data_IF_872593847454
#
_entry.id   IF_872593847454
#
_cell.length_a   1.000
_cell.length_b   1.000
_cell.length_c   1.000
_cell.angle_alpha   90.00
_cell.angle_beta   90.00
_cell.angle_gamma   90.00
#
_symmetry.space_group_name_H-M   'P 1'
#
loop_
_entity.id
_entity.type
_entity.pdbx_description
1 polymer ?
#
# COMPACT_ATOMS: atom_id res chain seq x y z
N UNK A 1 -8.18 -13.10 11.68
CA UNK A 1 -7.06 -13.40 10.93
C UNK A 1 -7.89 -12.65 9.70
N UNK A 2 -6.85 -11.55 9.37
CA UNK A 2 -7.13 -10.83 8.10
C UNK A 2 -6.99 -11.40 6.87
N UNK A 3 -7.57 -11.64 5.82
CA UNK A 3 -6.70 -13.03 4.83
C UNK A 3 -5.50 -11.86 4.09
N UNK A 4 -4.74 -12.55 3.73
CA UNK A 4 -3.99 -12.10 2.98
C UNK A 4 -3.94 -11.86 1.92
N UNK A 5 -4.92 -12.26 1.44
CA UNK A 5 -5.23 -12.40 0.09
C UNK A 5 -6.07 -10.96 -0.65
N UNK A 6 -6.43 -10.37 0.17
CA UNK A 6 -7.34 -9.32 -0.33
C UNK A 6 -5.87 -7.60 -0.36
N UNK A 7 -4.92 -8.22 0.27
CA UNK A 7 -3.84 -7.63 0.67
C UNK A 7 -2.74 -8.02 -0.33
N UNK A 8 -2.68 -8.97 -0.78
CA UNK A 8 -2.14 -9.27 -1.76
C UNK A 8 -2.53 -9.18 -3.40
N UNK A 9 -3.81 -8.87 -3.75
CA UNK A 9 -4.42 -8.82 -4.24
C UNK A 9 -3.49 -7.40 -5.31
N UNK A 10 -4.20 -6.34 -4.38
CA UNK A 10 -3.55 -4.90 -4.95
C UNK A 10 -2.23 -4.67 -4.75
N UNK A 11 -1.36 -6.04 -4.23
CA UNK A 11 -0.02 -5.41 -3.98
C UNK A 11 0.68 -6.60 -5.35
N UNK A 12 0.26 -8.02 -5.28
CA UNK A 12 0.58 -8.61 -6.35
C UNK A 12 -0.21 -8.56 -7.38
N UNK A 13 -0.66 -7.33 -7.55
CA UNK A 13 -1.10 -6.84 -9.29
C UNK A 13 -0.09 -6.19 -9.61
N UNK A 14 1.03 -5.32 -8.65
CA UNK A 14 2.07 -4.48 -9.34
C UNK A 14 3.22 -5.53 -9.59
N UNK A 15 3.37 -6.68 -9.43
CA UNK A 15 4.61 -7.21 -9.53
C UNK A 15 4.35 -8.84 -11.01
N UNK A 16 2.91 -8.27 -11.87
CA UNK A 16 3.31 -9.17 -12.57
C UNK A 16 2.71 -8.83 -13.95
N UNK A 17 3.78 -8.42 -14.54
CA UNK A 17 3.11 -7.77 -16.20
C UNK A 17 1.82 -8.05 -16.38
N UNK A 18 1.18 -8.61 -16.65
CA UNK A 18 -0.32 -9.33 -17.06
C UNK A 18 -1.20 -8.15 -16.40
N UNK A 19 -0.51 -7.72 -15.18
CA UNK A 19 -1.67 -6.54 -14.38
C UNK A 19 -1.09 -5.70 -14.46
N UNK A 20 0.16 -4.88 -15.17
CA UNK A 20 0.60 -3.84 -15.95
C UNK A 20 -0.53 -3.19 -16.85
N UNK A 21 -1.34 -4.21 -17.89
CA UNK A 21 -1.78 -4.07 -18.98
C UNK A 21 -3.12 -3.88 -17.93
N UNK A 22 -4.51 -4.27 -17.83
CA UNK A 22 -5.04 -4.50 -16.72
C UNK A 22 -5.00 -2.68 -16.30
N UNK A 23 -4.00 -2.47 -15.16
CA UNK A 23 -4.10 -1.24 -14.36
C UNK A 23 -3.89 -0.01 -15.54
N UNK A 24 -3.46 -0.25 -17.32
CA UNK A 24 -3.10 0.95 -17.50
C UNK A 24 -4.88 1.26 -18.13
N UNK A 25 -5.60 0.21 -18.38
CA UNK A 25 -7.36 0.44 -18.90
C UNK A 25 -7.77 0.31 -17.97
N UNK A 26 -7.63 1.35 -16.65
CA UNK A 26 -8.81 1.64 -15.14
C UNK A 26 -8.70 3.09 -16.03
N UNK A 27 -10.08 3.74 -15.86
CA UNK A 27 -10.37 5.17 -16.00
C UNK A 27 -9.63 6.39 -15.16
N UNK A 28 -8.66 5.61 -14.10
CA UNK A 28 -8.07 6.70 -13.51
C UNK A 28 -6.55 6.36 -13.28
N UNK A 29 -5.79 6.90 -12.42
CA UNK A 29 -4.53 7.02 -12.55
C UNK A 29 -4.55 5.44 -11.40
N UNK A 30 -3.41 4.43 -11.63
CA UNK A 30 -3.41 3.60 -10.09
C UNK A 30 -2.29 4.50 -9.68
N UNK A 31 -1.98 4.35 -8.53
CA UNK A 31 -0.91 4.47 -7.82
C UNK A 31 0.16 3.82 -7.63
N UNK A 32 0.55 2.41 -8.00
CA UNK A 32 1.89 1.91 -8.18
C UNK A 32 2.43 1.86 -8.97
N UNK A 33 3.67 1.82 -8.69
CA UNK A 33 4.67 2.47 -9.60
C UNK A 33 4.79 4.37 -9.41
N UNK A 34 3.91 4.55 -8.67
CA UNK A 34 3.82 6.16 -8.85
C UNK A 34 3.90 6.98 -7.21
N UNK A 35 3.62 5.86 -6.65
CA UNK A 35 3.66 6.73 -5.16
C UNK A 35 4.53 7.63 -4.95
N UNK A 36 5.41 7.40 -5.02
CA UNK A 36 7.18 8.85 -4.76
C UNK A 36 6.34 10.32 -5.80
N UNK A 37 5.74 9.98 -7.04
CA UNK A 37 5.99 10.96 -7.63
C UNK A 37 4.45 11.65 -7.36
N UNK A 38 3.97 10.86 -6.55
CA UNK A 38 1.93 11.15 -6.77
C UNK A 38 2.36 12.06 -5.07
N UNK A 39 3.12 11.68 -4.43
CA UNK A 39 3.62 11.92 -2.82
C UNK A 39 4.09 13.70 -3.00
N UNK A 40 4.95 13.50 -3.83
CA UNK A 40 5.69 14.87 -3.96
C UNK A 40 5.28 15.91 -4.52
N UNK A 41 3.81 15.69 -5.04
CA UNK A 41 3.06 16.60 -5.91
C UNK A 41 1.89 16.90 -5.01
N UNK A 42 1.85 16.63 -3.75
CA UNK A 42 0.62 16.78 -2.81
C UNK A 42 -0.38 16.03 -2.98
N UNK A 43 -0.79 15.03 -4.05
CA UNK A 43 -1.83 14.43 -4.69
C UNK A 43 -1.98 12.64 -4.02
N UNK A 44 -0.95 12.46 -3.03
CA UNK A 44 -0.89 11.03 -2.46
C UNK A 44 -0.40 11.34 -0.95
N UNK A 45 -1.61 10.64 0.21
CA UNK A 45 -0.98 11.41 1.52
C UNK A 45 -0.07 10.05 1.79
N UNK A 46 -0.35 8.81 1.66
CA UNK A 46 -0.01 7.72 2.09
C UNK A 46 0.77 6.69 1.13
N UNK A 47 1.65 6.59 1.25
CA UNK A 47 2.04 4.90 0.90
C UNK A 47 2.54 3.76 1.31
N UNK A 48 2.12 2.63 1.20
CA UNK A 48 2.36 1.58 2.25
C UNK A 48 2.81 0.62 1.39
N UNK A 49 3.72 -0.37 2.24
CA UNK A 49 4.77 -1.44 1.26
C UNK A 49 4.84 -2.44 2.18
N UNK A 50 4.74 -3.76 2.18
CA UNK A 50 4.87 -5.07 3.08
C UNK A 50 5.19 -6.06 2.11
N UNK A 51 6.40 -6.57 2.64
CA UNK A 51 7.03 -7.54 2.40
C UNK A 51 7.78 -8.45 3.42
N UNK A 52 8.01 -9.70 3.20
CA UNK A 52 8.90 -10.55 4.30
C UNK A 52 10.36 -10.00 4.11
N UNK A 53 10.60 -10.24 5.16
CA UNK A 53 11.78 -9.38 5.89
C UNK A 53 13.01 -10.60 5.37
N UNK A 54 14.31 -10.11 4.48
CA UNK A 54 15.20 -10.83 3.74
C UNK A 54 14.70 -11.62 2.66
N UNK A 55 13.70 -11.36 2.10
CA UNK A 55 12.72 -11.34 0.77
C UNK A 55 12.38 -10.75 -0.07
N UNK A 56 12.59 -9.13 0.65
CA UNK A 56 12.65 -7.86 -0.31
C UNK A 56 13.49 -7.63 -1.84
N UNK A 57 12.75 -7.90 -2.81
CA UNK A 57 13.06 -7.16 -4.18
C UNK A 57 14.00 -6.68 -4.14
N UNK A 58 15.06 -6.47 -4.58
CA UNK A 58 16.37 -4.95 -5.35
C UNK A 58 15.83 -3.98 -5.41
N UNK A 59 14.35 -4.17 -6.62
CA UNK A 59 14.06 -3.34 -6.87
C UNK A 59 13.08 -2.64 -6.27
N UNK A 60 12.53 -2.57 -4.90
CA UNK A 60 11.62 -2.27 -4.21
C UNK A 60 12.76 -1.86 -3.38
N UNK A 61 13.76 -2.12 -3.21
CA UNK A 61 14.93 -1.77 -1.57
C UNK A 61 15.45 -0.26 -2.77
N UNK A 62 15.45 -0.30 -3.89
CA UNK A 62 15.81 0.91 -4.65
C UNK A 62 14.91 1.41 -4.52
N UNK A 63 13.87 1.72 -4.86
CA UNK A 63 12.57 2.31 -4.59
C UNK A 63 12.18 3.04 -3.38
N UNK A 64 12.90 2.24 -2.13
CA UNK A 64 12.57 2.88 -1.27
C UNK A 64 13.45 4.05 -0.53
N UNK A 65 14.98 3.46 -1.04
CA UNK A 65 15.81 4.21 -0.88
C UNK A 65 15.74 5.73 -1.38
N UNK A 66 14.55 5.65 -2.67
CA UNK A 66 14.44 7.40 -3.15
C UNK A 66 13.54 7.63 -1.89
N UNK A 67 12.36 7.20 -1.71
CA UNK A 67 11.73 7.85 -0.39
C UNK A 67 12.59 8.26 0.63
N UNK A 68 13.96 7.14 1.01
CA UNK A 68 13.85 7.82 2.16
C UNK A 68 15.30 9.07 1.72
N UNK A 69 15.35 9.28 0.62
CA UNK A 69 16.28 10.86 0.57
C UNK A 69 15.15 12.04 0.69
N UNK A 70 13.93 11.96 0.41
CA UNK A 70 12.84 12.43 0.63
C UNK A 70 12.62 12.89 2.15
N UNK A 71 12.48 11.48 3.28
CA UNK A 71 12.41 11.82 4.52
C UNK A 71 13.85 11.87 4.85
N UNK A 72 15.16 12.32 4.79
CA UNK A 72 16.27 13.20 5.00
C UNK A 72 15.89 14.55 5.29
N UNK A 73 15.11 14.90 4.22
CA UNK A 73 14.80 16.34 4.13
C UNK A 73 13.57 16.85 4.08
N UNK A 74 13.10 16.09 5.01
CA UNK A 74 11.53 16.52 5.96
C UNK A 74 10.49 16.44 4.53
N UNK A 75 10.59 16.16 3.62
CA UNK A 75 9.36 16.35 2.56
C UNK A 75 8.29 14.96 3.35
N UNK A 76 8.90 13.82 3.87
CA UNK A 76 8.00 12.46 4.07
C UNK A 76 8.48 12.03 5.48
N UNK A 77 7.81 11.43 5.88
CA UNK A 77 7.78 10.83 6.81
C UNK A 77 7.95 9.42 6.78
N UNK A 78 8.34 8.20 7.82
CA UNK A 78 8.40 7.25 7.57
C UNK A 78 8.37 6.46 8.79
N UNK A 79 7.19 5.59 8.70
CA UNK A 79 7.28 3.98 9.82
C UNK A 79 7.83 2.97 9.36
N UNK A 80 8.37 2.22 10.18
CA UNK A 80 8.08 1.01 9.88
C UNK A 80 8.12 0.26 11.03
N UNK A 81 7.55 -1.47 10.74
CA UNK A 81 7.03 -2.05 11.64
C UNK A 81 7.37 -3.51 11.19
N UNK A 82 7.98 -4.82 12.01
CA UNK A 82 8.14 -5.73 11.58
C UNK A 82 7.35 -6.86 12.99
N UNK A 83 6.71 -7.71 12.23
CA UNK A 83 5.70 -8.28 13.02
C UNK A 83 5.95 -9.73 12.47
N UNK A 84 5.55 -10.59 13.13
CA UNK A 84 5.45 -12.05 13.06
C UNK A 84 4.94 -12.41 11.81
N UNK A 85 5.03 -13.08 10.91
CA UNK A 85 4.33 -13.67 9.80
C UNK A 85 3.17 -14.26 10.29
N UNK A 86 2.07 -13.80 9.58
CA UNK A 86 0.69 -14.56 10.31
C UNK A 86 0.46 -15.82 10.25
N UNK A 87 0.69 -16.76 9.10
CA UNK A 87 0.89 -18.12 8.47
C UNK A 87 2.51 -18.96 8.68
N UNK A 88 2.69 -17.69 8.50
CA UNK A 88 3.96 -18.78 7.85
C UNK A 88 5.74 -18.33 9.26
N UNK A 89 5.28 -18.74 10.53
CA UNK A 89 6.31 -18.63 11.91
C UNK A 89 6.94 -19.33 11.10
N UNK A 90 8.52 -19.14 11.41
CA UNK A 90 9.33 -17.82 12.22
C UNK A 90 9.65 -16.44 11.12
N UNK A 91 9.02 -16.78 10.03
CA UNK A 91 9.02 -16.07 8.92
C UNK A 91 8.05 -14.26 9.99
N UNK A 92 8.96 -13.38 9.28
CA UNK A 92 8.54 -11.99 9.61
C UNK A 92 8.37 -11.18 8.22
N UNK A 93 7.34 -10.44 8.71
CA UNK A 93 6.88 -9.18 8.04
C UNK A 93 7.36 -7.59 7.85
N UNK A 94 7.84 -7.18 7.12
CA UNK A 94 7.92 -6.03 6.98
C UNK A 94 6.81 -4.92 6.65
N UNK A 95 6.35 -3.98 7.46
CA UNK A 95 5.32 -2.40 7.05
C UNK A 95 5.87 -1.65 7.04
N UNK A 96 5.83 -1.15 6.03
CA UNK A 96 6.55 0.37 5.56
C UNK A 96 5.68 1.41 5.37
N UNK A 97 5.98 2.59 6.27
CA UNK A 97 4.31 3.38 5.74
C UNK A 97 5.65 4.83 5.28
N UNK A 98 5.28 5.82 4.51
CA UNK A 98 5.85 6.87 4.20
C UNK A 98 4.32 7.69 3.84
N UNK A 99 4.39 8.75 4.76
CA UNK A 99 3.36 9.62 4.91
C UNK A 99 3.65 10.75 4.25
N UNK A 100 2.98 12.02 4.13
CA UNK A 100 3.12 13.59 3.64
C UNK A 100 3.26 14.31 5.47
N UNK A 101 3.76 14.99 5.90
CA UNK A 101 3.93 15.76 6.90
C UNK A 101 2.08 16.27 7.29
N UNK A 102 1.65 16.34 8.11
CA UNK A 102 0.47 16.34 9.01
C UNK A 102 -0.48 15.21 8.45
N UNK A 103 -0.01 14.34 7.91
CA UNK A 103 -1.09 12.95 7.38
C UNK A 103 -0.26 11.19 8.32
N UNK A 104 0.21 12.23 9.22
CA UNK A 104 1.12 10.34 10.31
C UNK A 104 -0.46 10.09 10.61
N UNK A 105 -1.36 10.70 11.11
CA UNK A 105 -2.81 9.75 11.28
C UNK A 105 -3.26 8.84 10.89
N UNK A 106 -3.12 8.25 9.26
CA UNK A 106 -3.42 7.63 8.46
C UNK A 106 -2.34 6.14 8.72
N UNK A 107 -1.22 6.60 9.02
CA UNK A 107 -0.25 5.07 9.60
C UNK A 107 -1.45 4.27 10.58
N UNK A 108 -1.50 5.18 11.76
CA UNK A 108 -2.37 4.37 12.48
C UNK A 108 -3.28 4.25 12.09
N UNK A 109 -4.22 4.92 11.76
CA UNK A 109 -5.71 4.45 11.01
C UNK A 109 -5.64 3.37 9.89
N UNK A 110 -4.23 2.85 9.16
CA UNK A 110 -4.37 1.62 8.73
C UNK A 110 -3.53 0.54 9.26
N UNK A 111 -2.71 0.83 10.73
CA UNK A 111 -2.47 -0.29 11.27
C UNK A 111 -4.01 -0.54 11.84
N UNK A 112 -4.78 0.16 12.48
CA UNK A 112 -6.37 -0.20 13.12
C UNK A 112 -7.09 -1.41 11.80
N UNK A 113 -7.21 -0.51 10.96
CA UNK A 113 -7.52 -1.13 9.53
C UNK A 113 -6.67 -2.64 10.11
N UNK A 114 -5.76 -2.49 9.57
CA UNK A 114 -5.50 -4.28 9.20
C UNK A 114 -5.12 -5.04 10.30
N UNK A 115 -5.60 -4.38 11.43
CA UNK A 115 -5.62 -5.02 12.74
C UNK A 115 -6.93 -5.66 13.33
N UNK A 116 -7.97 -5.11 12.69
CA UNK A 116 -9.01 -5.01 12.62
C UNK A 116 -9.77 -6.95 12.67
N UNK A 117 -10.50 -7.48 13.35
CA UNK A 117 -10.79 -8.79 13.56
C UNK A 117 -12.25 -9.04 12.84
N UNK A 118 -11.86 -10.44 12.14
CA UNK A 118 -12.98 -10.52 10.90
C UNK A 118 -12.43 -10.59 9.77
N UNK A 119 -13.27 -11.26 8.57
CA UNK A 119 -12.81 -11.48 7.17
C UNK A 119 -12.43 -10.19 6.89
N UNK A 120 -11.70 -9.65 5.87
CA UNK A 120 -11.58 -8.52 4.85
C UNK A 120 -13.19 -8.75 3.97
N UNK A 121 -13.38 -7.05 4.46
CA UNK A 121 -14.58 -7.03 3.29
C UNK A 121 -14.35 -6.00 2.32
N UNK A 122 -15.53 -5.64 1.63
CA UNK A 122 -15.43 -4.27 0.77
C UNK A 122 -15.76 -3.38 1.02
N UNK A 123 -16.00 -2.42 2.50
CA UNK A 123 -15.91 -1.90 3.57
C UNK A 123 -14.12 -1.81 3.94
N UNK A 124 -13.90 -2.51 4.00
CA UNK A 124 -12.57 -2.03 4.57
C UNK A 124 -11.67 -2.01 3.09
N UNK A 125 -11.78 -2.85 2.13
CA UNK A 125 -11.24 -2.32 0.94
C UNK A 125 -11.22 -0.66 0.58
N UNK A 126 -12.56 -0.08 0.85
CA UNK A 126 -13.13 1.34 0.17
C UNK A 126 -12.04 1.80 1.27
N UNK A 127 -12.08 1.28 2.74
CA UNK A 127 -11.15 2.57 3.55
C UNK A 127 -9.85 2.46 3.66
N UNK A 128 -9.44 1.13 2.97
CA UNK A 128 -7.39 1.04 2.94
C UNK A 128 -7.17 1.64 1.93
N UNK A 129 -8.41 1.97 0.73
CA UNK A 129 -7.88 2.84 -0.67
C UNK A 129 -8.33 4.09 -0.27
N UNK A 130 -8.80 4.71 0.44
CA UNK A 130 -9.13 6.04 0.90
C UNK A 130 -8.09 6.53 1.43
N UNK A 131 -7.45 5.52 2.40
CA UNK A 131 -6.15 5.92 3.27
C UNK A 131 -4.97 5.88 2.35
N UNK A 132 -5.10 5.26 1.26
CA UNK A 132 -4.00 5.75 0.51
C UNK A 132 -4.22 6.58 -1.09
N UNK A 133 -5.64 7.16 -0.41
CA UNK A 133 -5.71 8.70 -1.34
C UNK A 133 -6.22 7.90 -2.77
N UNK A 134 -7.05 7.29 -2.57
CA UNK A 134 -8.31 7.29 -3.96
C UNK A 134 -9.57 7.85 -3.52
N UNK A 135 -9.95 8.01 -4.65
CA UNK A 135 -11.03 9.07 -4.38
C UNK A 135 -12.34 8.05 -4.22
N UNK A 136 -13.39 8.39 -3.89
CA UNK A 136 -14.35 7.73 -3.40
C UNK A 136 -15.07 6.92 -5.08
N UNK A 137 -14.92 7.09 -5.97
CA UNK A 137 -15.37 7.02 -7.41
C UNK A 137 -14.24 5.74 -8.16
N UNK A 138 -12.94 6.03 -7.64
CA UNK A 138 -12.20 5.05 -7.84
C UNK A 138 -11.91 3.83 -7.15
N UNK A 139 -12.54 3.65 -5.90
CA UNK A 139 -13.07 2.59 -4.96
C UNK A 139 -14.10 1.80 -5.42
N UNK A 140 -15.21 2.40 -5.72
CA UNK A 140 -16.15 2.08 -6.42
C UNK A 140 -15.82 1.82 -7.74
N UNK A 141 -14.97 2.07 -8.39
CA UNK A 141 -14.65 1.11 -9.88
C UNK A 141 -14.10 -0.01 -9.11
N UNK A 142 -13.23 -0.04 -8.57
CA UNK A 142 -12.16 -0.99 -8.01
C UNK A 142 -13.00 -2.09 -7.89
N UNK A 143 -14.41 -2.01 -6.91
CA UNK A 143 -14.76 -3.00 -5.99
C UNK A 143 -16.08 -3.61 -6.81
N UNK A 144 -16.65 -2.77 -8.06
CA UNK A 144 -17.20 -3.35 -8.61
C UNK A 144 -16.92 -4.03 -10.16
N UNK A 145 -15.16 -3.65 -10.13
CA UNK A 145 -14.56 -4.33 -11.59
C UNK A 145 -13.51 -5.30 -10.78
N UNK A 146 -13.05 -5.85 -9.81
CA UNK A 146 -11.87 -6.45 -9.18
C UNK A 146 -12.05 -7.70 -9.52
N UNK A 147 -13.38 -8.02 -10.03
CA UNK A 147 -14.05 -9.60 -10.04
C UNK A 147 -13.95 -10.10 -11.35
N UNK A 148 -13.42 -9.74 -12.07
CA UNK A 148 -13.76 -9.66 -13.50
C UNK A 148 -12.48 -10.32 -14.39
#
# INVERSE_FOLDING_TARGET
>A
MVSTRAYAARYRFAIRNMLAERLRQLPYLVHTNRELGLMLRGMKPLAYFMNVVGREPDICIGYWRMFDRHVAVGRLIRREMIEAHPDQPPLACRKLFYALPGHEWRIDAMLMLLNEPGAWSDDRERRFGELLGYEQRQNDHWLTHRTG
#
